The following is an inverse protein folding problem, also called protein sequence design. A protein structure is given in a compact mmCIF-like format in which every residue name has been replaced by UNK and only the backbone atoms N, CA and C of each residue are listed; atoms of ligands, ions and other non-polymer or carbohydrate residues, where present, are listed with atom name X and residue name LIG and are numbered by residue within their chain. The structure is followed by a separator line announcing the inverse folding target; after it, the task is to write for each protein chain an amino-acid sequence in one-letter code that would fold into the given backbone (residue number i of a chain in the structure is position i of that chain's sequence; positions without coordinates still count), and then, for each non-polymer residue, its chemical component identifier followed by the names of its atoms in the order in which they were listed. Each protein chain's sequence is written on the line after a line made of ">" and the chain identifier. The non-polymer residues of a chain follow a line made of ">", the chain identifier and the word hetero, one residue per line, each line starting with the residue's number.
data_IF_020294504594
#
_entry.id   IF_020294504594
#
_cell.length_a   1.000
_cell.length_b   1.000
_cell.length_c   1.000
_cell.angle_alpha   90.00
_cell.angle_beta   90.00
_cell.angle_gamma   90.00
#
_symmetry.space_group_name_H-M   'P 1'
#
loop_
_entity.id
_entity.type
_entity.pdbx_description
1 polymer ?
#
# COMPACT_ATOMS: atom_id res chain seq x y z
N UNK A 1 1.03 3.73 -15.33
CA UNK A 1 0.05 3.31 -13.81
C UNK A 1 1.02 1.91 -12.98
N UNK A 2 0.89 2.19 -11.86
CA UNK A 2 1.61 0.94 -11.14
C UNK A 2 0.30 0.40 -10.09
N UNK A 3 0.12 -0.72 -10.27
CA UNK A 3 -1.14 -1.40 -9.80
C UNK A 3 -0.36 -2.25 -8.54
N UNK A 4 -1.02 -2.05 -6.95
CA UNK A 4 -0.44 -3.01 -6.31
C UNK A 4 -1.50 -3.28 -5.08
N UNK A 5 -0.95 -4.20 -4.68
CA UNK A 5 -1.38 -5.03 -3.96
C UNK A 5 -0.62 -5.41 -2.28
N UNK A 6 -0.80 -5.22 -1.34
CA UNK A 6 0.05 -5.84 0.03
C UNK A 6 -0.33 -6.67 0.86
N UNK A 7 0.23 -7.79 1.19
CA UNK A 7 -0.28 -8.28 2.27
C UNK A 7 0.42 -8.83 3.19
N UNK A 8 -0.06 -8.42 4.50
CA UNK A 8 0.68 -8.58 5.73
C UNK A 8 0.29 -9.27 6.51
N UNK A 9 1.00 -10.35 6.78
CA UNK A 9 1.18 -11.57 7.90
C UNK A 9 1.92 -11.45 8.98
N UNK A 10 1.99 -11.80 10.23
CA UNK A 10 2.29 -11.74 11.57
C UNK A 10 3.82 -11.17 11.49
N UNK A 11 4.35 -11.54 10.75
CA UNK A 11 5.73 -11.64 10.73
C UNK A 11 6.41 -11.39 9.21
N UNK A 12 5.94 -11.53 8.17
CA UNK A 12 6.09 -10.77 6.68
C UNK A 12 5.54 -9.95 6.02
N UNK A 13 5.94 -9.45 5.09
CA UNK A 13 4.86 -8.96 4.19
C UNK A 13 5.36 -8.56 2.50
N UNK A 14 4.47 -8.87 1.58
CA UNK A 14 4.59 -8.48 0.70
C UNK A 14 3.49 -7.31 -0.08
N UNK A 15 4.52 -7.64 -1.30
CA UNK A 15 3.57 -6.27 -2.36
C UNK A 15 3.57 -6.77 -3.56
N UNK A 16 2.62 -7.14 -4.77
CA UNK A 16 2.54 -7.37 -5.93
C UNK A 16 2.49 -5.89 -6.57
N UNK A 17 3.31 -5.19 -7.69
CA UNK A 17 3.48 -4.18 -8.48
C UNK A 17 3.50 -4.52 -9.64
N UNK A 18 2.65 -3.92 -10.35
CA UNK A 18 2.10 -3.90 -11.89
C UNK A 18 2.29 -3.23 -12.87
N UNK A 19 3.27 -2.79 -13.55
CA UNK A 19 3.58 -1.47 -14.06
C UNK A 19 2.80 -2.12 -15.55
N UNK A 20 1.68 -1.19 -15.79
CA UNK A 20 0.20 -1.43 -16.87
C UNK A 20 1.19 -1.03 -18.06
N UNK A 21 1.69 0.10 -18.45
CA UNK A 21 2.86 0.47 -19.23
C UNK A 21 3.86 -0.39 -19.64
N UNK A 22 4.49 -0.90 -18.61
CA UNK A 22 5.87 -1.87 -18.87
C UNK A 22 5.10 -3.13 -18.99
N UNK A 23 3.79 -4.20 -18.69
CA UNK A 23 3.55 -4.85 -18.41
C UNK A 23 4.41 -5.73 -17.77
N UNK A 24 5.12 -5.28 -16.58
CA UNK A 24 6.15 -5.92 -15.97
C UNK A 24 5.48 -6.25 -13.94
N UNK A 25 5.73 -7.39 -13.99
CA UNK A 25 4.96 -7.48 -12.36
C UNK A 25 6.25 -7.60 -11.86
N UNK A 26 6.55 -6.99 -10.84
CA UNK A 26 7.42 -7.01 -9.82
C UNK A 26 6.82 -7.43 -8.18
N UNK A 27 7.52 -8.56 -7.73
CA UNK A 27 6.96 -9.05 -5.98
C UNK A 27 8.08 -8.95 -5.32
N UNK A 28 7.68 -8.13 -4.31
CA UNK A 28 8.28 -7.56 -3.30
C UNK A 28 8.45 -7.95 -2.03
N UNK A 29 9.32 -9.22 -1.05
CA UNK A 29 9.16 -9.44 0.15
C UNK A 29 9.77 -9.05 1.00
N UNK A 30 9.37 -8.68 2.13
CA UNK A 30 10.30 -8.19 3.55
C UNK A 30 11.44 -7.43 2.95
N UNK A 31 11.17 -6.69 1.58
CA UNK A 31 12.31 -6.03 1.43
C UNK A 31 12.20 -4.67 1.36
N UNK A 32 12.46 -3.50 2.36
CA UNK A 32 12.06 -2.21 2.28
C UNK A 32 12.68 -1.09 1.34
N UNK A 33 13.96 -1.39 1.43
CA UNK A 33 14.97 -0.60 0.71
C UNK A 33 14.83 -1.03 -1.02
N UNK A 34 13.93 -2.26 -1.34
CA UNK A 34 14.25 -2.52 -2.96
C UNK A 34 12.46 -1.82 -3.18
N UNK A 35 11.26 -1.66 -2.25
CA UNK A 35 10.47 -1.27 -2.47
C UNK A 35 10.45 0.60 -2.59
N UNK A 36 11.48 1.05 -1.57
CA UNK A 36 11.67 2.53 -1.40
C UNK A 36 12.42 3.02 -2.86
N UNK A 37 13.06 1.92 -3.68
CA UNK A 37 13.67 2.07 -4.87
C UNK A 37 12.78 2.55 -5.98
N UNK A 38 11.82 1.27 -5.94
CA UNK A 38 10.45 1.14 -6.88
C UNK A 38 9.85 1.88 -6.66
N UNK A 39 9.37 3.15 -5.34
CA UNK A 39 8.67 4.11 -5.31
C UNK A 39 9.14 5.16 -5.93
N UNK A 40 10.77 5.24 -5.59
CA UNK A 40 11.10 6.27 -6.12
C UNK A 40 11.20 6.59 -7.99
N UNK A 41 11.79 5.58 -8.09
CA UNK A 41 11.19 4.94 -10.12
C UNK A 41 10.08 5.37 -10.24
N UNK A 42 8.74 5.71 -9.42
CA UNK A 42 7.75 5.47 -9.75
C UNK A 42 6.78 6.60 -9.25
N UNK A 43 7.14 7.59 -8.40
CA UNK A 43 6.44 8.51 -7.66
C UNK A 43 5.91 9.36 -8.76
N UNK A 44 5.92 9.88 -9.82
CA UNK A 44 5.32 10.81 -10.35
C UNK A 44 3.91 9.99 -11.07
N UNK A 45 3.43 8.81 -10.70
CA UNK A 45 2.65 8.37 -11.88
C UNK A 45 1.86 7.66 -11.26
N UNK A 46 0.68 7.59 -11.57
CA UNK A 46 -0.85 6.88 -10.66
C UNK A 46 -0.46 5.44 -9.98
N UNK A 47 -0.70 5.30 -8.74
CA UNK A 47 -1.13 4.20 -8.27
C UNK A 47 -2.36 3.33 -7.43
N UNK A 48 -2.74 2.71 -8.48
CA UNK A 48 -4.36 2.03 -8.40
C UNK A 48 -4.34 0.68 -7.52
N UNK A 49 -4.94 0.90 -6.56
CA UNK A 49 -5.57 -0.69 -5.96
C UNK A 49 -6.78 -0.79 -5.48
N UNK A 50 -7.08 -1.66 -5.31
CA UNK A 50 -8.64 -2.13 -4.91
C UNK A 50 -8.49 -1.62 -3.39
N UNK A 51 -9.62 -0.90 -2.99
CA UNK A 51 -9.39 -0.37 -1.15
C UNK A 51 -8.05 0.00 -0.81
N UNK A 52 -7.75 0.68 -1.87
CA UNK A 52 -5.93 1.20 -1.35
C UNK A 52 -6.15 2.38 -0.50
N UNK A 53 -7.38 3.24 -1.52
CA UNK A 53 -7.55 4.80 -0.47
C UNK A 53 -7.53 4.20 1.16
N UNK A 54 -7.84 3.20 1.79
CA UNK A 54 -7.92 3.27 3.31
C UNK A 54 -7.05 1.84 3.57
N UNK A 55 -6.48 1.31 2.72
CA UNK A 55 -5.45 0.30 3.21
C UNK A 55 -4.01 0.18 2.63
N UNK A 56 -4.18 0.15 1.18
CA UNK A 56 -2.70 -0.01 0.75
C UNK A 56 -1.73 0.89 0.82
N UNK A 57 -2.87 1.97 0.27
CA UNK A 57 -1.84 3.00 0.62
C UNK A 57 -0.42 3.63 1.90
N UNK A 58 -1.03 2.79 3.43
CA UNK A 58 -0.66 3.29 4.24
C UNK A 58 0.39 2.27 4.80
N UNK A 59 -0.03 1.18 4.46
CA UNK A 59 1.48 -0.05 4.47
C UNK A 59 2.14 0.33 3.46
N UNK A 60 1.81 1.15 2.31
CA UNK A 60 3.22 1.55 1.65
C UNK A 60 3.56 2.69 2.17
N UNK A 61 3.13 3.58 2.48
CA UNK A 61 3.76 4.74 3.08
C UNK A 61 4.35 4.71 4.90
N UNK A 62 3.78 3.23 5.43
CA UNK A 62 4.26 3.00 7.03
C UNK A 62 5.94 2.15 6.42
N UNK A 63 6.06 1.58 5.36
CA UNK A 63 6.92 1.19 5.22
C UNK A 63 7.93 2.29 4.62
N UNK A 64 7.78 2.89 4.03
CA UNK A 64 8.86 4.05 3.57
C UNK A 64 8.34 4.85 4.47
N UNK A 65 8.41 4.85 5.54
CA UNK A 65 8.93 5.68 6.76
C UNK A 65 9.74 4.74 7.71
N UNK A 66 9.87 3.79 7.43
CA UNK A 66 10.78 2.74 8.46
C UNK A 66 9.41 2.03 9.58
N UNK A 67 8.41 2.51 9.42
CA UNK A 67 7.74 1.32 10.38
C UNK A 67 7.74 -0.49 10.06
N UNK A 68 7.44 -0.82 11.16
CA UNK A 68 6.94 -2.36 10.75
C UNK A 68 5.17 -1.99 10.49
N UNK A 69 4.82 -2.91 9.31
CA UNK A 69 3.50 -2.71 8.68
C UNK A 69 2.11 -3.29 9.37
N UNK A 70 2.74 -4.15 10.45
CA UNK A 70 1.70 -5.31 11.01
C UNK A 70 1.50 -4.37 11.99
N UNK A 71 1.47 -3.28 13.12
CA UNK A 71 0.99 -2.46 13.56
C UNK A 71 0.07 -1.82 13.07
N UNK A 72 0.24 -1.22 11.90
CA UNK A 72 -0.49 -0.44 10.92
C UNK A 72 -1.82 -0.93 10.27
N UNK A 73 -1.24 -2.82 9.97
CA UNK A 73 -2.58 -3.43 9.43
C UNK A 73 -3.32 -3.38 10.58
N UNK A 74 -3.48 -3.92 11.66
CA UNK A 74 -3.99 -3.89 12.33
C UNK A 74 -4.98 -2.93 13.14
N UNK A 75 -4.13 -1.87 12.83
CA UNK A 75 -4.76 -0.51 13.54
C UNK A 75 -5.93 -0.16 12.66
N UNK A 76 -5.85 -0.73 11.32
CA UNK A 76 -6.64 -0.32 10.20
C UNK A 76 -7.94 -1.48 10.03
N UNK A 77 -6.92 -2.90 9.93
CA UNK A 77 -8.30 -4.04 9.97
C UNK A 77 -8.56 -4.75 11.47
N UNK A 78 -8.02 -4.91 12.20
CA UNK A 78 -8.23 -4.75 13.57
C UNK A 78 -9.26 -3.82 14.03
N UNK A 79 -8.97 -2.95 14.56
CA UNK A 79 -9.15 -1.97 14.87
C UNK A 79 -10.04 -1.05 14.41
N UNK A 80 -10.41 -1.15 13.13
CA UNK A 80 -11.57 -0.11 12.29
C UNK A 80 -10.37 0.92 12.20
N UNK A 81 -9.79 1.24 12.40
CA UNK A 81 -9.19 2.57 12.61
C UNK A 81 -8.58 3.48 11.01
N UNK A 82 -8.35 4.79 10.79
CA UNK A 82 -8.05 5.28 9.49
C UNK A 82 -6.80 5.27 9.69
N UNK A 83 -6.13 5.26 8.49
CA UNK A 83 -4.43 4.60 8.37
C UNK A 83 -4.21 5.95 8.46
N UNK A 84 -4.65 7.34 8.32
CA UNK A 84 -3.92 8.61 8.07
C UNK A 84 -3.48 8.78 9.60
N UNK A 85 -4.34 8.44 10.72
CA UNK A 85 -4.57 8.89 12.17
C UNK A 85 -3.03 7.80 12.63
N UNK A 86 -2.85 6.97 12.55
CA UNK A 86 -1.59 6.32 12.84
C UNK A 86 -0.59 7.20 13.08
N UNK A 87 -0.08 7.59 11.60
CA UNK A 87 1.01 8.71 12.15
C UNK A 87 0.98 10.00 11.07
N UNK A 88 1.26 11.39 11.12
CA UNK A 88 1.59 12.40 10.80
C UNK A 88 2.54 12.12 9.59
N UNK A 89 3.54 11.19 9.61
CA UNK A 89 4.53 10.95 8.49
C UNK A 89 4.29 10.79 7.21
N UNK A 90 3.12 10.32 7.54
CA UNK A 90 2.55 9.33 6.05
C UNK A 90 2.33 10.82 4.88
N UNK A 91 2.14 11.48 5.56
CA UNK A 91 1.94 13.31 4.77
C UNK A 91 3.34 13.11 3.97
N UNK A 92 4.67 12.76 4.36
CA UNK A 92 5.74 13.37 4.14
C UNK A 92 6.06 12.44 2.16
N UNK A 93 5.36 11.51 1.83
CA UNK A 93 5.40 10.37 0.96
C UNK A 93 4.11 10.60 0.29
N UNK A 94 4.02 11.96 -1.17
CA UNK A 94 3.16 11.92 -1.76
C UNK A 94 2.87 11.00 -2.89
N UNK A 95 1.74 10.49 -2.84
CA UNK A 95 1.20 9.15 -3.54
C UNK A 95 0.19 9.59 -4.36
N UNK A 96 0.04 9.52 -5.76
CA UNK A 96 -1.44 9.87 -6.41
C UNK A 96 -2.15 8.26 -6.68
N UNK A 97 -3.08 8.44 -5.77
CA UNK A 97 -3.52 6.93 -5.38
C UNK A 97 -5.24 7.08 -6.25
N UNK A 98 -5.24 6.45 -6.56
CA UNK A 98 -6.66 5.90 -7.04
C UNK A 98 -7.30 4.50 -6.67
N UNK A 99 -8.27 4.57 -5.83
CA UNK A 99 -9.15 3.28 -5.54
C UNK A 99 -10.16 2.55 -6.38
N UNK A 100 -9.84 1.92 -6.68
CA UNK A 100 -10.70 1.86 -8.10
C UNK A 100 -11.80 0.26 -7.57
N UNK A 101 -11.91 0.77 -6.12
CA UNK A 101 -13.25 -0.41 -5.30
C UNK A 101 -14.49 0.62 -5.68
N UNK A 102 -15.27 0.10 -5.71
CA UNK A 102 -16.67 0.58 -6.14
C UNK A 102 -17.51 1.18 -4.94
N UNK A 103 -18.35 2.13 -5.12
CA UNK A 103 -18.91 2.96 -4.37
C UNK A 103 -21.07 2.09 -4.23
N UNK A 104 -21.38 1.87 -3.29
CA UNK A 104 -20.54 1.68 -1.81
C UNK A 104 -19.25 0.78 -2.17
N UNK A 105 -18.34 0.89 -1.08
CA UNK A 105 -17.24 -0.29 -1.18
C UNK A 105 -17.74 -1.54 -0.99
N UNK A 106 -17.22 -2.57 -1.22
CA UNK A 106 -17.36 -3.99 -1.20
C UNK A 106 -16.05 -4.54 -1.19
N UNK A 107 -15.24 -4.82 0.01
CA UNK A 107 -14.18 -5.33 -0.12
C UNK A 107 -14.00 -6.75 -0.28
N UNK A 108 -13.16 -7.03 -1.30
CA UNK A 108 -12.63 -8.28 -1.67
C UNK A 108 -12.36 -9.47 -0.31
N UNK A 109 -11.44 -8.77 0.89
CA UNK A 109 -11.12 -9.04 1.88
C UNK A 109 -12.16 -9.69 2.61
N UNK A 110 -13.12 -8.84 2.55
CA UNK A 110 -14.25 -9.64 3.54
C UNK A 110 -15.20 -10.36 2.81
N UNK A 111 -15.01 -10.76 1.43
CA UNK A 111 -15.85 -11.94 1.21
C UNK A 111 -14.98 -13.04 1.20
#
# INVERSE_FOLDING_TARGET
>A
MIFYDFEVFRYDWLVVLIDLNARKETVIINDPDKLKRFYEEHKGVIWAGYNSRNYDQYILKAILCGFDPKPVNDWIIAENKPGYRYSSLFREYPLINYDVMPNPPISLKAL
#
